data_IF_632919920187
#
_entry.id   IF_632919920187
#
_cell.length_a   1.000
_cell.length_b   1.000
_cell.length_c   1.000
_cell.angle_alpha   90.00
_cell.angle_beta   90.00
_cell.angle_gamma   90.00
#
_symmetry.space_group_name_H-M   'P 1'
#
loop_
_entity.id
_entity.type
_entity.pdbx_description
1 polymer ?
#
# COMPACT_ATOMS: atom_id res chain seq x y z
N UNK A 1 8.18 3.36 29.41
CA UNK A 1 8.79 3.07 27.83
C UNK A 1 8.81 1.79 27.89
N UNK A 2 8.34 0.95 27.36
CA UNK A 2 8.95 -0.42 27.42
C UNK A 2 10.32 -0.54 26.49
N UNK A 3 11.17 -0.41 26.95
CA UNK A 3 12.51 -0.67 26.05
C UNK A 3 12.32 -1.98 25.30
N UNK A 4 12.17 -1.31 23.68
CA UNK A 4 12.37 -1.94 22.87
C UNK A 4 13.66 -2.54 22.30
N UNK A 5 13.16 -4.48 22.39
CA UNK A 5 14.22 -5.08 22.43
C UNK A 5 14.38 -5.47 21.08
N UNK A 6 15.95 -4.78 20.58
CA UNK A 6 16.13 -5.44 19.12
C UNK A 6 17.26 -5.96 19.30
N UNK A 7 17.79 -7.33 18.10
CA UNK A 7 18.56 -7.65 18.01
C UNK A 7 19.43 -7.36 16.54
N UNK A 8 21.02 -7.38 16.95
CA UNK A 8 21.19 -7.68 15.39
C UNK A 8 20.73 -8.25 14.40
N UNK A 9 20.42 -8.04 12.91
CA UNK A 9 20.35 -8.33 11.54
C UNK A 9 21.29 -10.13 11.55
N UNK A 10 22.60 -10.01 11.92
CA UNK A 10 23.59 -10.91 11.60
C UNK A 10 23.50 -11.85 12.44
N UNK A 11 23.13 -11.79 13.78
CA UNK A 11 22.70 -12.70 14.83
C UNK A 11 22.42 -14.28 14.39
N UNK A 12 22.85 -14.89 14.44
CA UNK A 12 22.75 -16.14 14.32
C UNK A 12 21.20 -16.90 14.35
N UNK A 13 20.68 -16.38 15.28
CA UNK A 13 19.07 -16.92 15.52
C UNK A 13 18.42 -15.68 14.49
N UNK A 14 18.95 -14.06 14.69
CA UNK A 14 18.23 -13.70 13.31
C UNK A 14 18.22 -14.21 11.81
N UNK A 15 19.20 -14.26 11.86
CA UNK A 15 18.96 -14.69 10.32
C UNK A 15 18.52 -16.07 10.32
N UNK A 16 18.51 -16.84 10.73
CA UNK A 16 17.73 -17.90 11.00
C UNK A 16 16.27 -18.01 11.02
N UNK A 17 15.40 -17.23 11.70
CA UNK A 17 14.07 -16.77 12.01
C UNK A 17 14.05 -16.35 10.71
N UNK A 18 14.67 -14.99 9.79
CA UNK A 18 14.55 -14.27 8.73
C UNK A 18 14.27 -15.59 7.26
N UNK A 19 15.33 -16.32 7.39
CA UNK A 19 15.43 -17.31 6.61
C UNK A 19 14.09 -18.37 6.56
N UNK A 20 13.68 -18.82 7.86
CA UNK A 20 12.42 -19.32 7.78
C UNK A 20 11.19 -18.72 7.74
N UNK A 21 10.93 -17.54 7.89
CA UNK A 21 9.95 -16.91 6.79
C UNK A 21 10.12 -16.71 5.67
N UNK A 22 11.63 -16.27 5.16
CA UNK A 22 11.66 -16.21 3.76
C UNK A 22 11.05 -16.98 2.66
N UNK A 23 11.71 -18.31 3.63
CA UNK A 23 11.25 -19.76 2.74
C UNK A 23 9.69 -19.72 2.60
N UNK A 24 9.20 -19.90 3.80
CA UNK A 24 8.08 -20.15 4.11
C UNK A 24 8.18 -21.55 5.16
N UNK A 25 8.82 -21.47 5.93
CA UNK A 25 9.35 -22.82 6.47
C UNK A 25 8.57 -22.59 7.97
N UNK A 26 7.71 -23.00 7.89
CA UNK A 26 6.77 -23.50 9.05
C UNK A 26 7.21 -24.24 10.34
N UNK A 27 7.95 -25.31 9.70
CA UNK A 27 8.25 -25.95 10.74
C UNK A 27 9.87 -25.31 11.56
N UNK A 28 10.58 -24.93 10.96
CA UNK A 28 11.79 -23.84 11.77
C UNK A 28 11.15 -23.04 12.70
N UNK A 29 10.43 -22.48 11.62
CA UNK A 29 9.51 -21.22 12.82
C UNK A 29 9.21 -21.17 13.78
N UNK A 30 8.33 -22.74 14.01
CA UNK A 30 7.16 -22.81 15.18
C UNK A 30 8.29 -23.14 16.11
N UNK A 31 9.66 -24.03 15.79
CA UNK A 31 10.53 -24.65 16.45
C UNK A 31 11.49 -23.35 17.07
N UNK A 32 11.85 -22.42 16.46
CA UNK A 32 12.03 -21.17 17.10
C UNK A 32 11.71 -20.44 17.92
N UNK A 33 9.99 -20.41 17.53
CA UNK A 33 9.45 -19.47 18.60
C UNK A 33 8.98 -20.35 19.70
N UNK A 34 9.14 -21.63 19.91
CA UNK A 34 8.47 -22.34 20.74
C UNK A 34 10.07 -22.49 21.77
N UNK A 35 11.28 -22.48 21.15
CA UNK A 35 12.57 -22.61 21.98
C UNK A 35 12.63 -21.07 22.47
N UNK A 36 12.43 -20.10 21.77
CA UNK A 36 12.55 -18.23 22.23
C UNK A 36 11.26 -17.42 21.99
N UNK A 37 10.36 -17.69 22.85
CA UNK A 37 8.78 -17.07 22.61
C UNK A 37 8.71 -15.31 22.51
N UNK A 38 10.14 -14.92 22.73
CA UNK A 38 10.02 -13.18 22.77
C UNK A 38 10.66 -12.92 21.72
N UNK A 39 11.07 -13.99 20.66
CA UNK A 39 11.49 -13.62 18.94
C UNK A 39 10.25 -13.16 17.89
N UNK A 40 8.33 -13.48 18.92
CA UNK A 40 7.47 -13.09 17.92
C UNK A 40 7.61 -11.69 18.35
N UNK A 41 7.95 -10.61 19.74
CA UNK A 41 7.76 -9.46 19.88
C UNK A 41 9.20 -8.67 19.53
N UNK A 42 10.35 -9.23 19.54
CA UNK A 42 12.00 -8.68 19.10
C UNK A 42 11.70 -7.77 17.76
N UNK A 43 12.39 -6.92 17.61
CA UNK A 43 12.85 -6.30 16.32
C UNK A 43 14.07 -6.59 15.50
N UNK A 44 14.03 -7.31 14.61
CA UNK A 44 15.51 -7.32 13.63
C UNK A 44 15.78 -5.68 13.16
N UNK A 45 17.04 -5.57 13.83
CA UNK A 45 17.46 -3.81 13.29
C UNK A 45 18.31 -3.88 14.55
N UNK A 46 18.03 -1.76 14.64
CA UNK A 46 18.58 -1.75 16.00
C UNK A 46 17.59 -0.09 16.53
N UNK A 47 18.30 0.81 17.13
CA UNK A 47 17.49 1.63 17.66
C UNK A 47 17.47 3.04 16.59
N UNK A 48 17.88 3.10 15.14
CA UNK A 48 17.77 3.82 14.24
C UNK A 48 16.63 3.01 13.16
N UNK A 49 17.13 1.62 12.54
CA UNK A 49 15.93 0.93 11.80
C UNK A 49 15.64 -0.16 12.29
N UNK A 50 14.72 -0.39 12.55
CA UNK A 50 14.32 -2.15 12.82
C UNK A 50 12.93 -2.21 12.21
N UNK A 51 12.54 -3.55 12.05
CA UNK A 51 11.60 -4.44 11.56
C UNK A 51 10.55 -5.45 12.54
N UNK A 52 9.83 -5.85 12.78
CA UNK A 52 9.24 -6.61 13.21
C UNK A 52 9.02 -7.72 12.48
N UNK A 53 9.12 -8.81 13.00
CA UNK A 53 9.36 -10.22 11.91
C UNK A 53 7.99 -10.29 11.21
N UNK A 54 6.67 -9.44 11.36
CA UNK A 54 5.81 -9.48 10.76
C UNK A 54 6.21 -8.49 9.37
N UNK A 55 6.76 -7.75 9.44
CA UNK A 55 7.64 -6.51 8.25
C UNK A 55 9.21 -7.34 7.21
N UNK A 56 9.14 -8.28 8.35
CA UNK A 56 9.89 -9.59 7.41
C UNK A 56 9.01 -10.50 6.21
N UNK A 57 8.36 -10.85 6.98
CA UNK A 57 6.78 -11.73 6.28
C UNK A 57 6.24 -10.80 5.13
N UNK A 58 6.53 -9.96 5.12
CA UNK A 58 5.55 -8.39 3.60
C UNK A 58 6.75 -7.41 3.12
N UNK A 59 7.95 -8.14 3.55
CA UNK A 59 9.12 -6.95 2.86
C UNK A 59 9.17 -7.44 1.31
N UNK A 60 9.42 -6.26 0.69
CA UNK A 60 10.03 -6.76 -0.80
C UNK A 60 10.45 -8.24 -0.97
N UNK A 61 10.24 -8.49 -2.32
CA UNK A 61 9.17 -8.80 -3.48
C UNK A 61 7.86 -8.99 -2.68
N UNK A 62 7.76 -9.32 -1.72
CA UNK A 62 6.32 -9.83 -1.20
C UNK A 62 6.15 -11.42 -1.88
N UNK A 63 4.81 -11.96 -1.39
CA UNK A 63 4.46 -13.31 -1.64
C UNK A 63 5.15 -14.47 -1.46
N UNK A 64 5.97 -14.53 -0.31
CA UNK A 64 6.81 -15.40 0.35
C UNK A 64 6.00 -17.11 0.42
N UNK A 65 6.46 -18.07 0.00
CA UNK A 65 5.92 -19.29 0.34
C UNK A 65 5.20 -19.48 1.21
N UNK A 66 4.30 -19.95 1.84
CA UNK A 66 3.04 -19.86 2.72
C UNK A 66 2.78 -18.22 3.62
N UNK A 67 3.32 -17.80 3.21
CA UNK A 67 3.18 -16.05 3.68
C UNK A 67 1.72 -16.05 4.76
N UNK A 68 0.63 -16.08 4.53
CA UNK A 68 -0.69 -16.13 5.38
C UNK A 68 -0.12 -17.17 6.50
N UNK A 69 0.19 -18.64 6.50
CA UNK A 69 0.32 -19.06 6.95
C UNK A 69 1.37 -18.82 8.44
N UNK A 70 2.92 -18.11 7.57
CA UNK A 70 4.20 -17.65 8.61
C UNK A 70 3.42 -16.57 9.47
N UNK A 71 2.68 -15.75 8.70
CA UNK A 71 1.46 -14.51 9.15
C UNK A 71 0.78 -14.53 10.49
N UNK A 72 -0.53 -15.58 10.32
CA UNK A 72 -0.76 -16.32 11.22
C UNK A 72 -0.21 -17.03 12.44
N UNK A 73 1.26 -17.67 12.33
CA UNK A 73 1.83 -18.10 13.19
C UNK A 73 2.76 -17.18 13.94
N UNK A 74 3.35 -15.84 13.70
CA UNK A 74 3.95 -14.95 14.00
C UNK A 74 2.89 -14.64 15.06
N UNK A 75 1.57 -13.74 14.79
CA UNK A 75 0.52 -13.44 15.37
C UNK A 75 0.37 -14.05 16.65
N UNK A 76 -0.35 -15.20 16.44
CA UNK A 76 -0.61 -16.61 17.33
C UNK A 76 0.77 -16.27 18.39
N UNK A 77 1.65 -16.58 18.37
CA UNK A 77 2.88 -16.56 18.66
C UNK A 77 3.33 -14.78 19.71
N UNK A 78 2.28 -14.23 19.55
CA UNK A 78 2.11 -13.01 20.50
C UNK A 78 2.97 -11.74 19.44
N UNK A 79 2.91 -12.01 18.41
CA UNK A 79 3.47 -10.96 17.71
C UNK A 79 2.68 -10.01 17.16
N UNK A 80 3.11 -8.45 17.33
CA UNK A 80 2.04 -7.09 16.81
C UNK A 80 1.59 -6.91 15.69
N UNK A 81 0.65 -7.28 14.75
CA UNK A 81 0.10 -7.58 13.91
C UNK A 81 -0.06 -5.94 13.16
N UNK A 82 0.12 -4.98 14.10
CA UNK A 82 -0.31 -3.01 13.88
C UNK A 82 1.19 -2.79 14.63
N UNK A 83 2.26 -3.87 14.63
CA UNK A 83 3.84 -3.38 14.75
C UNK A 83 4.10 -1.76 13.68
N UNK A 84 4.69 -1.15 14.35
CA UNK A 84 5.48 -0.29 13.86
C UNK A 84 6.66 -0.19 13.39
N UNK A 85 7.39 0.00 11.88
CA UNK A 85 8.82 0.23 11.04
C UNK A 85 9.39 1.17 12.16
N UNK A 86 10.89 1.00 12.82
CA UNK A 86 11.57 2.10 13.22
C UNK A 86 12.27 2.78 12.07
N UNK A 87 12.63 3.70 12.05
CA UNK A 87 12.87 4.52 10.85
C UNK A 87 12.29 6.02 10.16
N UNK A 88 12.31 6.41 9.33
CA UNK A 88 11.90 7.06 8.48
C UNK A 88 10.33 7.39 8.45
N UNK A 89 9.27 6.15 8.44
CA UNK A 89 8.09 6.53 7.94
C UNK A 89 8.04 5.23 9.23
N UNK A 90 6.39 5.28 9.38
CA UNK A 90 6.26 4.36 10.79
C UNK A 90 4.99 3.23 10.03
N UNK A 91 5.69 2.58 8.57
CA UNK A 91 4.94 1.76 8.06
C UNK A 91 4.43 0.56 8.87
N UNK A 92 3.84 -0.22 8.89
CA UNK A 92 3.09 -1.72 9.13
C UNK A 92 2.91 -2.56 8.37
N UNK A 93 3.13 -3.72 9.23
CA UNK A 93 2.90 -4.78 7.85
C UNK A 93 2.45 -4.57 6.55
N UNK A 94 0.94 -4.14 7.11
CA UNK A 94 -0.18 -3.83 5.85
C UNK A 94 0.13 -2.95 4.92
N UNK A 95 1.03 -1.52 5.06
CA UNK A 95 1.15 -0.63 4.34
C UNK A 95 1.94 -2.16 3.39
N UNK A 96 3.20 -2.24 3.93
CA UNK A 96 3.92 -3.58 2.77
C UNK A 96 3.27 -4.21 2.28
N UNK A 97 2.93 -4.94 2.42
CA UNK A 97 1.43 -5.95 1.85
C UNK A 97 1.30 -5.15 0.73
N UNK A 98 0.43 -4.12 1.49
CA UNK A 98 -0.26 -3.26 0.18
C UNK A 98 0.32 -3.03 -0.88
N UNK A 99 1.61 -2.50 -0.88
CA UNK A 99 2.88 -1.90 -1.89
C UNK A 99 3.13 -2.73 -2.66
N UNK A 100 3.50 -3.99 -1.95
CA UNK A 100 4.02 -5.05 -2.88
C UNK A 100 3.13 -6.07 -3.09
N UNK A 101 1.39 -5.25 -3.75
CA UNK A 101 0.60 -6.57 -4.31
C UNK A 101 0.50 -7.61 -4.02
N UNK A 102 0.81 -8.10 -2.62
CA UNK A 102 0.69 -8.94 -2.13
C UNK A 102 -1.08 -9.18 -1.29
N UNK A 103 -1.76 -9.63 -1.33
CA UNK A 103 -3.44 -9.97 -1.68
C UNK A 103 -3.42 -10.85 -0.52
N UNK A 104 -2.74 -11.68 -0.45
CA UNK A 104 -2.80 -13.41 0.59
C UNK A 104 -2.65 -12.81 1.85
N UNK A 105 -1.13 -12.03 1.85
CA UNK A 105 -0.55 -11.34 2.95
C UNK A 105 -1.57 -10.30 3.48
N UNK A 106 -2.14 -9.59 3.10
CA UNK A 106 -2.63 -8.50 2.89
C UNK A 106 -4.16 -9.14 3.61
N UNK A 107 -5.11 -9.56 3.38
CA UNK A 107 -5.78 -10.42 3.83
C UNK A 107 -5.59 -11.16 4.99
N UNK A 108 -4.62 -12.27 5.08
CA UNK A 108 -4.18 -12.07 6.45
C UNK A 108 -4.07 -11.24 7.58
N UNK A 109 -3.49 -10.42 7.35
CA UNK A 109 -3.03 -9.43 8.22
C UNK A 109 -4.51 -8.55 8.70
N UNK A 110 -5.33 -8.06 7.67
CA UNK A 110 -6.98 -7.78 7.64
C UNK A 110 -8.18 -8.70 8.72
N UNK A 111 -7.53 -10.39 8.58
CA UNK A 111 -8.08 -11.18 8.77
C UNK A 111 -7.73 -11.63 10.68
N UNK A 112 -6.40 -10.86 10.42
CA UNK A 112 -5.94 -10.68 12.16
C UNK A 112 -6.00 -9.39 13.25
N UNK A 113 -6.62 -8.84 12.42
CA UNK A 113 -6.67 -7.44 13.24
C UNK A 113 -5.67 -5.96 12.84
N UNK A 114 -5.59 -6.19 11.60
CA UNK A 114 -4.21 -5.09 11.47
C UNK A 114 -5.54 -4.27 11.00
N UNK A 115 -4.80 -2.76 11.33
CA UNK A 115 -5.66 -1.22 11.03
C UNK A 115 -5.56 -0.75 10.06
N UNK A 116 -6.43 -1.19 9.30
CA UNK A 116 -6.77 -1.10 7.53
C UNK A 116 -6.73 0.93 7.24
N UNK A 117 -6.83 1.75 8.36
CA UNK A 117 -6.22 2.88 8.12
C UNK A 117 -5.28 3.08 8.66
N UNK A 118 -4.64 2.56 9.17
CA UNK A 118 -3.04 2.81 9.73
C UNK A 118 -2.81 3.94 8.63
N UNK A 119 -2.12 5.16 9.75
CA UNK A 119 -1.62 6.32 8.79
C UNK A 119 0.03 5.82 8.85
N UNK A 120 0.80 6.82 8.28
CA UNK A 120 2.66 6.71 8.51
C UNK A 120 3.06 6.23 7.40
N UNK A 121 2.46 5.86 6.42
CA UNK A 121 3.00 5.37 4.85
C UNK A 121 4.04 5.94 4.38
N UNK A 122 4.96 5.67 3.56
CA UNK A 122 5.97 6.29 2.76
C UNK A 122 5.52 7.49 2.35
N UNK A 123 4.58 7.27 1.07
CA UNK A 123 3.73 8.38 0.76
C UNK A 123 2.50 9.18 1.21
N UNK A 124 2.99 10.65 1.55
CA UNK A 124 2.00 11.30 2.43
C UNK A 124 1.69 11.43 3.57
N UNK A 125 2.37 10.34 4.42
CA UNK A 125 2.28 9.51 5.61
C UNK A 125 0.79 8.68 5.58
N UNK A 126 0.53 8.47 4.41
CA UNK A 126 -0.86 8.11 4.18
C UNK A 126 -1.11 6.43 4.64
N UNK A 127 -2.41 6.09 3.94
CA UNK A 127 -2.31 4.62 4.67
C UNK A 127 -2.37 3.43 3.66
N UNK A 128 -2.58 2.53 4.43
CA UNK A 128 -1.75 1.30 2.94
C UNK A 128 -2.79 1.01 1.68
N UNK A 129 -4.12 1.94 1.39
CA UNK A 129 -4.81 2.62 0.37
C UNK A 129 -3.58 3.03 -0.49
N UNK A 130 -3.36 4.18 0.24
CA UNK A 130 -2.74 5.49 -0.48
C UNK A 130 -1.22 4.77 -1.36
N UNK A 131 -0.44 3.96 -0.09
CA UNK A 131 0.44 3.07 -1.05
C UNK A 131 0.44 2.26 -1.97
N UNK A 132 -0.49 1.50 -2.02
CA UNK A 132 -1.01 0.36 -2.74
C UNK A 132 -1.65 1.15 -4.08
N UNK A 133 -2.19 2.17 -4.20
CA UNK A 133 -2.22 3.08 -5.60
C UNK A 133 -0.80 3.91 -6.02
N UNK A 134 0.26 4.64 -4.94
CA UNK A 134 1.10 4.83 -5.23
C UNK A 134 2.14 4.13 -6.01
N UNK A 135 1.92 2.87 -5.67
CA UNK A 135 2.56 1.70 -6.29
C UNK A 135 2.41 1.19 -7.34
N UNK A 136 0.59 1.43 -7.88
CA UNK A 136 -0.16 0.62 -8.84
C UNK A 136 -0.05 -0.80 -8.13
N UNK A 137 -0.12 -0.90 -7.28
CA UNK A 137 -0.50 -2.33 -6.69
C UNK A 137 -1.82 -2.14 -6.64
N UNK A 138 -3.13 -2.29 -8.00
CA UNK A 138 -4.32 -1.97 -8.12
C UNK A 138 -5.03 -3.19 -8.15
N UNK A 139 -4.90 -4.38 -7.42
CA UNK A 139 -5.22 -5.64 -6.87
C UNK A 139 -5.54 -5.68 -5.20
N UNK A 140 -4.49 -5.10 -4.72
CA UNK A 140 -4.04 -4.63 -3.10
C UNK A 140 -5.43 -3.54 -2.93
N UNK A 141 -4.88 -2.43 -3.92
CA UNK A 141 -5.76 -1.16 -3.81
C UNK A 141 -7.79 -1.62 -3.49
N UNK A 142 -7.51 -2.35 -4.79
CA UNK A 142 -9.27 -2.53 -5.17
C UNK A 142 -9.43 -3.95 -3.82
N UNK A 143 -8.79 -4.84 -3.51
CA UNK A 143 -8.99 -5.53 -2.04
C UNK A 143 -9.05 -4.87 -0.69
N UNK A 144 -8.29 -3.61 -0.90
CA UNK A 144 -9.07 -2.68 0.61
C UNK A 144 -9.97 -2.14 0.67
N UNK A 145 -10.22 -1.68 -0.69
CA UNK A 145 -11.87 -1.03 -1.28
C UNK A 145 -12.87 -2.38 -0.40
N UNK A 146 -12.62 -3.41 -0.98
CA UNK A 146 -13.46 -4.27 -0.80
C UNK A 146 -13.62 -4.93 0.93
N UNK A 147 -12.64 -4.67 1.32
CA UNK A 147 -12.60 -4.81 2.86
C UNK A 147 -12.97 -4.16 3.99
N UNK A 148 -13.51 -2.89 3.05
CA UNK A 148 -13.56 -1.29 4.00
C UNK A 148 -12.99 -0.53 4.07
N UNK A 149 -11.71 -0.72 3.39
CA UNK A 149 -11.04 1.12 3.43
C UNK A 149 -11.63 2.11 2.91
N UNK A 150 -11.63 3.43 3.78
CA UNK A 150 -12.08 4.72 3.54
C UNK A 150 -11.77 5.17 1.95
N UNK A 151 -12.70 5.62 0.91
CA UNK A 151 -12.43 5.99 -0.63
C UNK A 151 -12.52 7.33 -0.75
N UNK A 152 -11.86 8.01 -0.58
CA UNK A 152 -11.45 9.51 -1.36
C UNK A 152 -11.91 9.80 -2.85
N UNK A 153 -12.04 10.78 -3.41
CA UNK A 153 -12.08 11.21 -4.55
C UNK A 153 -10.81 10.53 -5.72
N UNK A 154 -9.79 10.92 -4.91
CA UNK A 154 -8.16 10.59 -5.40
C UNK A 154 -8.24 8.54 -6.13
N UNK A 155 -8.72 8.24 -4.65
CA UNK A 155 -9.10 6.93 -4.60
C UNK A 155 -10.04 5.87 -5.75
N UNK A 156 -10.70 6.53 -5.97
CA UNK A 156 -11.95 6.54 -6.52
C UNK A 156 -11.38 6.76 -8.34
N UNK A 157 -10.36 7.83 -8.30
CA UNK A 157 -9.93 8.10 -9.71
C UNK A 157 -8.83 7.27 -10.04
N UNK A 158 -8.12 6.53 -9.24
CA UNK A 158 -6.81 5.85 -9.80
C UNK A 158 -7.45 4.30 -9.79
N UNK A 159 -8.66 3.77 -9.32
CA UNK A 159 -8.96 2.78 -9.13
C UNK A 159 -10.61 2.51 -10.37
N UNK A 160 -10.71 3.79 -11.09
CA UNK A 160 -11.68 3.45 -11.49
C UNK A 160 -12.75 3.50 -10.77
N UNK A 161 -13.65 3.75 -9.32
CA UNK A 161 -14.30 3.38 -9.26
C UNK A 161 -15.70 4.52 -9.13
N UNK A 162 -16.29 4.48 -10.17
CA UNK A 162 -17.35 5.37 -11.14
C UNK A 162 -18.50 6.19 -10.38
N UNK A 163 -19.09 4.46 -9.64
CA UNK A 163 -19.89 4.95 -8.89
C UNK A 163 -19.93 6.11 -7.64
N UNK A 164 -18.79 5.75 -7.23
CA UNK A 164 -18.29 7.20 -5.95
C UNK A 164 -18.52 8.34 -7.22
N UNK A 165 -17.87 8.58 -8.37
CA UNK A 165 -18.12 10.02 -8.51
C UNK A 165 -19.74 10.40 -8.62
N UNK A 166 -20.36 9.65 -8.87
CA UNK A 166 -22.05 9.74 -9.09
C UNK A 166 -22.37 10.73 -7.55
N UNK A 167 -21.62 10.07 -6.84
CA UNK A 167 -21.67 10.35 -5.40
C UNK A 167 -21.36 11.76 -4.93
N UNK A 168 -19.99 11.95 -5.32
CA UNK A 168 -19.31 13.10 -4.82
C UNK A 168 -19.87 14.78 -5.80
N UNK A 169 -19.44 14.54 -6.94
CA UNK A 169 -20.35 15.48 -7.46
C UNK A 169 -21.32 16.05 -7.68
N UNK A 170 -22.64 14.75 -7.02
CA UNK A 170 -23.97 15.61 -6.83
C UNK A 170 -24.21 16.17 -5.04
N UNK A 171 -23.07 15.90 -4.70
CA UNK A 171 -22.77 16.52 -3.03
C UNK A 171 -23.14 17.87 -3.41
N UNK A 172 -23.46 18.80 -2.33
CA UNK A 172 -23.19 20.47 -2.33
C UNK A 172 -23.25 20.70 -0.70
N UNK A 173 -21.62 21.51 -1.46
CA UNK A 173 -20.91 22.25 -2.05
C UNK A 173 -19.94 20.35 -3.08
N UNK A 174 -20.40 20.48 -4.50
CA UNK A 174 -19.19 19.96 -5.14
C UNK A 174 -18.06 19.54 -4.77
N UNK A 175 -17.26 19.31 -4.88
CA UNK A 175 -15.68 18.87 -5.33
C UNK A 175 -14.85 20.20 -5.93
N UNK A 176 -13.96 20.63 -5.05
CA UNK A 176 -13.19 22.04 -5.58
C UNK A 176 -12.17 21.35 -6.53
N UNK A 177 -11.82 22.88 -7.49
CA UNK A 177 -11.37 22.58 -8.68
C UNK A 177 -10.05 22.10 -8.87
N UNK A 178 -8.99 22.06 -7.93
CA UNK A 178 -8.03 21.28 -7.13
C UNK A 178 -7.97 20.32 -6.99
N UNK A 179 -9.63 19.59 -6.41
CA UNK A 179 -9.65 18.02 -6.30
C UNK A 179 -9.67 17.49 -7.30
N UNK A 180 -10.77 18.16 -8.30
CA UNK A 180 -11.02 17.63 -9.87
C UNK A 180 -9.86 17.36 -10.11
N UNK A 181 -8.48 18.21 -10.29
CA UNK A 181 -7.15 18.35 -11.59
C UNK A 181 -6.31 16.91 -10.96
N UNK A 182 -6.46 16.84 -9.59
CA UNK A 182 -5.89 15.37 -8.67
C UNK A 182 -6.48 15.16 -9.22
N UNK A 183 -7.79 14.45 -9.01
CA UNK A 183 -8.33 13.33 -9.26
C UNK A 183 -7.80 12.80 -10.68
N UNK A 184 -8.05 13.73 -11.72
CA UNK A 184 -7.80 13.73 -13.26
C UNK A 184 -6.48 12.82 -13.59
N UNK A 185 -5.24 13.34 -12.41
CA UNK A 185 -4.10 12.90 -12.59
C UNK A 185 -4.05 11.60 -12.26
N UNK A 186 -5.08 11.57 -11.15
CA UNK A 186 -5.07 10.21 -10.95
C UNK A 186 -5.62 9.16 -11.19
N UNK A 187 -6.63 9.48 -12.07
CA UNK A 187 -7.09 8.24 -13.01
C UNK A 187 -5.99 8.01 -14.22
N UNK A 188 -5.38 9.20 -14.81
CA UNK A 188 -4.64 8.80 -15.65
C UNK A 188 -3.06 8.05 -15.02
N UNK A 189 -2.58 8.19 -14.09
CA UNK A 189 -1.86 7.40 -13.45
C UNK A 189 -2.19 5.68 -12.93
N UNK A 190 -3.54 6.03 -12.69
CA UNK A 190 -4.24 4.57 -12.63
C UNK A 190 -4.72 3.61 -13.94
N UNK A 191 -4.34 4.64 -14.91
CA UNK A 191 -5.14 3.73 -16.14
C UNK A 191 -6.29 3.85 -16.67
N UNK A 192 -7.13 4.79 -15.82
CA UNK A 192 -8.39 4.49 -16.21
C UNK A 192 -9.18 5.38 -17.02
N UNK A 193 -9.76 4.73 -18.03
CA UNK A 193 -9.76 6.12 -19.12
C UNK A 193 -11.44 6.57 -18.61
N UNK A 194 -12.55 5.73 -18.44
CA UNK A 194 -13.53 6.28 -18.44
C UNK A 194 -13.58 7.42 -17.14
N UNK A 195 -12.86 6.84 -15.87
CA UNK A 195 -12.63 8.18 -14.91
C UNK A 195 -11.97 9.58 -15.32
N UNK A 196 -11.04 9.42 -16.48
CA UNK A 196 -10.72 10.47 -17.43
C UNK A 196 -11.44 11.43 -17.75
N UNK A 197 -12.11 10.61 -18.82
CA UNK A 197 -13.21 11.24 -19.26
C UNK A 197 -14.27 11.68 -18.97
N UNK A 198 -14.70 11.16 -17.78
CA UNK A 198 -15.50 12.39 -16.75
C UNK A 198 -15.16 13.34 -15.99
N UNK A 199 -13.58 13.14 -15.67
CA UNK A 199 -13.08 14.41 -15.14
C UNK A 199 -13.05 15.77 -15.49
N UNK A 200 -12.47 14.66 -16.92
CA UNK A 200 -12.08 16.00 -18.11
C UNK A 200 -13.46 16.78 -18.52
N UNK A 201 -14.86 16.03 -18.39
CA UNK A 201 -16.23 16.77 -18.99
C UNK A 201 -16.37 17.97 -17.74
N UNK A 202 -15.84 17.86 -15.98
CA UNK A 202 -15.73 18.58 -15.28
C UNK A 202 -15.21 19.48 -15.08
N UNK A 203 -13.99 19.86 -16.01
CA UNK A 203 -13.31 20.74 -16.35
C UNK A 203 -12.12 20.51 -15.92
N UNK A 204 -11.40 19.12 -15.67
CA UNK A 204 -10.21 18.70 -15.31
C UNK A 204 -8.91 19.37 -16.00
N UNK A 205 -7.80 19.95 -15.44
CA UNK A 205 -7.14 20.78 -16.18
C UNK A 205 -6.02 19.67 -16.84
N UNK A 206 -5.78 19.18 -18.08
CA UNK A 206 -5.26 18.66 -18.88
C UNK A 206 -3.68 18.52 -18.12
N UNK A 207 -3.16 19.59 -18.23
CA UNK A 207 -1.81 19.82 -18.03
C UNK A 207 -1.46 19.93 -16.46
N UNK A 208 -2.39 19.81 -15.76
CA UNK A 208 -2.06 19.94 -13.91
C UNK A 208 -1.07 19.28 -13.75
N UNK A 209 -0.34 19.48 -12.68
CA UNK A 209 0.90 18.60 -12.19
C UNK A 209 0.82 18.55 -10.62
N UNK A 210 0.50 17.77 -9.54
CA UNK A 210 0.11 17.78 -8.58
C UNK A 210 1.38 18.04 -7.70
N UNK A 211 1.22 18.49 -6.48
CA UNK A 211 2.99 19.05 -5.92
C UNK A 211 3.92 17.98 -5.67
N UNK A 212 3.58 16.47 -5.79
CA UNK A 212 4.06 15.52 -5.49
C UNK A 212 5.11 14.71 -6.77
N UNK A 213 4.23 15.63 -7.97
CA UNK A 213 4.58 14.71 -9.05
C UNK A 213 4.98 15.52 -9.71
N UNK A 214 6.49 15.14 -10.73
CA UNK A 214 6.93 16.01 -12.21
C UNK A 214 6.36 16.09 -13.35
N UNK A 215 5.39 15.16 -13.47
CA UNK A 215 4.49 14.74 -14.63
C UNK A 215 3.13 15.26 -14.93
N UNK A 216 3.28 15.71 -16.27
CA UNK A 216 1.55 15.86 -16.24
C UNK A 216 0.92 14.57 -16.56
N UNK A 217 -0.40 14.51 -16.77
CA UNK A 217 -1.44 13.43 -16.50
C UNK A 217 -1.00 12.62 -18.16
N UNK A 218 -0.30 13.10 -19.18
CA UNK A 218 -0.36 12.50 -20.46
C UNK A 218 1.31 11.70 -20.13
N UNK A 219 2.67 12.60 -20.10
CA UNK A 219 3.73 12.44 -19.15
C UNK A 219 3.45 10.91 -18.62
N UNK A 220 2.49 10.91 -17.42
CA UNK A 220 2.26 9.88 -16.59
C UNK A 220 2.08 8.73 -17.00
N UNK A 221 1.02 9.06 -17.63
CA UNK A 221 0.37 7.58 -18.55
C UNK A 221 1.28 6.69 -19.50
N UNK A 222 2.07 7.81 -19.60
CA UNK A 222 2.90 7.22 -20.90
C UNK A 222 3.83 6.04 -20.42
N UNK A 223 4.36 6.74 -18.98
CA UNK A 223 5.34 5.79 -18.54
C UNK A 223 4.79 4.50 -17.89
N UNK A 224 3.89 4.41 -18.23
CA UNK A 224 2.86 2.54 -17.68
C UNK A 224 2.16 1.91 -19.00
N UNK A 225 2.25 2.62 -19.61
CA UNK A 225 1.71 2.22 -21.21
C UNK A 225 0.12 1.75 -21.58
N UNK A 226 -0.56 2.77 -20.90
CA UNK A 226 -2.47 2.33 -21.07
C UNK A 226 -2.87 2.68 -22.23
N UNK A 227 -2.47 2.09 -23.48
CA UNK A 227 -2.78 2.05 -24.95
C UNK A 227 -4.01 3.10 -25.27
N UNK A 228 -5.24 2.37 -24.84
CA UNK A 228 -6.50 3.37 -25.16
C UNK A 228 -6.50 5.37 -24.37
N UNK A 229 -6.25 4.80 -23.03
CA UNK A 229 -5.67 5.98 -22.68
C UNK A 229 -4.99 7.07 -23.24
N UNK A 230 -3.81 6.72 -23.81
CA UNK A 230 -2.70 7.55 -24.28
C UNK A 230 -3.57 8.34 -25.69
N UNK A 231 -4.20 7.13 -26.12
CA UNK A 231 -4.41 7.47 -27.69
C UNK A 231 -5.51 8.93 -27.81
N UNK A 232 -6.63 8.59 -26.55
CA UNK A 232 -7.33 9.48 -26.12
C UNK A 232 -6.54 11.04 -25.35
N UNK A 233 -5.48 10.63 -24.33
CA UNK A 233 -4.99 12.01 -23.89
C UNK A 233 -4.16 12.96 -25.08
N UNK A 234 -3.88 12.22 -26.22
CA UNK A 234 -2.83 12.75 -26.98
C UNK A 234 -3.96 13.60 -27.86
N UNK A 235 -5.20 13.34 -27.81
CA UNK A 235 -6.37 13.73 -28.68
C UNK A 235 -6.98 15.07 -28.23
N UNK A 236 -6.87 15.23 -26.75
CA UNK A 236 -7.03 16.41 -25.87
C UNK A 236 -6.30 17.15 -25.54
N UNK A 237 -4.64 16.47 -25.72
CA UNK A 237 -3.53 17.73 -25.42
C UNK A 237 -3.09 18.86 -26.74
N UNK A 238 -3.43 18.05 -28.02
CA UNK A 238 -3.35 18.76 -29.18
C UNK A 238 -4.14 19.50 -29.60
N UNK A 239 -5.44 20.28 -28.37
CA UNK A 239 -6.63 20.82 -28.54
C UNK A 239 -6.40 21.83 -27.20
N UNK A 240 -5.42 21.57 -26.74
CA UNK A 240 -5.30 22.59 -25.79
C UNK A 240 -4.50 23.41 -25.65
#
# INVERSE_FOLDING_TARGET
MSDIKCIDPKAPVALKVQAAIKQGDLDTLQELLNEQPDLATIRIGDTAEARSLLHIATDWPGQIPNGPKIIKVLVDAGGDVNATFIGKHIETPLHWAASNGDVLALDMLLDLGANIEAEGGVIGDGTPLADARAFLQLNTAKRLVERGAHVDLQDAATLGLMDHFEKEFVAQPGPQQETVNMAFWNACHGGQLLAAKFLHQQGADVNYIPPWANNTPLAEAKSVGYDGLLSWLNSIDAQA
#
